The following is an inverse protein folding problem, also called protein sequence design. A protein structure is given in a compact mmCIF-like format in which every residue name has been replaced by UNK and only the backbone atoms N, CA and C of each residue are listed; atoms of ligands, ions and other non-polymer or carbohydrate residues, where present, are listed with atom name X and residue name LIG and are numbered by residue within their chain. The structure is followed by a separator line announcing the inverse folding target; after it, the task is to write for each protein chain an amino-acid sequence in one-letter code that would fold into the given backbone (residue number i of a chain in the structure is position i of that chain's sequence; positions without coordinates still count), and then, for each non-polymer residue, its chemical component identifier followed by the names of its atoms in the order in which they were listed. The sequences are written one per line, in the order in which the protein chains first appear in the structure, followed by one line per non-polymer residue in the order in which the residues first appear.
data_IF_188487312677
#
_entry.id   IF_188487312677
#
_cell.length_a   1.000
_cell.length_b   1.000
_cell.length_c   1.000
_cell.angle_alpha   90.00
_cell.angle_beta   90.00
_cell.angle_gamma   90.00
#
_symmetry.space_group_name_H-M   'P 1'
#
loop_
_entity.id
_entity.type
_entity.pdbx_description
1 polymer ?
#
# COMPACT_ATOMS: atom_id res chain seq x y z
N UNK A 1 4.67 -4.93 -9.63
CA UNK A 1 3.07 -4.18 -9.80
C UNK A 1 2.86 -3.47 -8.11
N UNK A 2 3.01 -1.99 -8.33
CA UNK A 2 2.56 -1.46 -7.33
C UNK A 2 1.28 -1.74 -6.94
N UNK A 3 0.95 -1.24 -5.63
CA UNK A 3 0.05 -2.18 -4.53
C UNK A 3 -0.55 -0.75 -3.74
N UNK A 4 -1.81 0.04 -4.15
CA UNK A 4 -2.43 0.92 -3.37
C UNK A 4 -2.85 0.89 -1.85
N UNK A 5 -2.86 1.42 -0.73
CA UNK A 5 -3.67 1.35 0.08
C UNK A 5 -4.58 2.04 1.12
N UNK A 6 -5.25 0.69 0.94
CA UNK A 6 -7.08 1.70 0.67
C UNK A 6 -7.62 2.17 2.39
N UNK A 7 -6.65 1.51 3.38
CA UNK A 7 -7.09 2.65 4.35
C UNK A 7 -6.33 3.56 4.74
N UNK A 8 -5.71 4.47 3.99
CA UNK A 8 -5.23 5.67 4.03
C UNK A 8 -6.03 6.87 3.57
N UNK A 9 -6.01 7.68 4.08
CA UNK A 9 -7.21 8.82 3.20
C UNK A 9 -7.30 8.88 1.68
N UNK A 10 -6.00 9.20 1.22
CA UNK A 10 -5.89 9.06 0.01
C UNK A 10 -6.56 8.12 -0.76
N UNK A 11 -6.00 6.93 -0.32
CA UNK A 11 -6.47 5.27 -0.58
C UNK A 11 -8.14 5.38 -0.76
N UNK A 12 -8.73 6.08 0.41
CA UNK A 12 -10.44 6.21 0.75
C UNK A 12 -11.38 7.04 -0.13
N UNK A 13 -10.39 8.00 -1.07
CA UNK A 13 -11.04 9.32 -2.07
C UNK A 13 -11.29 8.07 -2.99
N UNK A 14 -11.37 6.79 -3.73
CA UNK A 14 -11.76 6.54 -4.92
C UNK A 14 -12.56 5.09 -4.33
N UNK A 15 -13.56 4.92 -4.79
CA UNK A 15 -14.38 3.49 -5.09
C UNK A 15 -13.66 2.63 -5.51
N UNK A 16 -14.38 1.55 -5.21
CA UNK A 16 -13.78 0.06 -5.38
C UNK A 16 -13.68 -0.15 -7.30
N UNK A 17 -14.72 0.52 -7.94
CA UNK A 17 -14.88 0.43 -9.01
C UNK A 17 -14.05 1.79 -9.76
N UNK A 18 -13.51 2.62 -9.11
CA UNK A 18 -12.63 3.40 -9.65
C UNK A 18 -11.35 3.04 -9.75
N UNK A 19 -10.94 1.68 -8.79
CA UNK A 19 -9.68 0.93 -8.35
C UNK A 19 -9.79 0.01 -9.48
N UNK A 20 -10.69 -0.38 -9.96
CA UNK A 20 -10.44 -1.75 -10.60
C UNK A 20 -10.79 -0.75 -12.28
N UNK A 21 -10.89 0.11 -12.58
CA UNK A 21 -10.79 0.98 -13.83
C UNK A 21 -9.65 1.36 -13.99
N UNK A 22 -8.99 1.73 -13.46
CA UNK A 22 -7.67 1.82 -13.18
C UNK A 22 -6.62 0.70 -13.30
N UNK A 23 -7.22 -0.60 -13.49
CA UNK A 23 -6.36 -1.96 -13.37
C UNK A 23 -5.65 -2.62 -12.36
N UNK A 24 -6.13 -2.00 -10.81
CA UNK A 24 -5.46 -2.42 -9.33
C UNK A 24 -6.37 -3.95 -9.97
N UNK A 25 -5.59 -4.40 -9.14
CA UNK A 25 -5.61 -6.13 -9.14
C UNK A 25 -5.30 -6.48 -8.42
N UNK A 26 -4.68 -6.33 -6.99
CA UNK A 26 -4.20 -6.13 -5.41
C UNK A 26 -3.74 -4.91 -4.46
N UNK A 27 -4.63 -4.53 -3.60
CA UNK A 27 -5.07 -4.20 -2.85
C UNK A 27 -3.77 -4.11 -1.08
N UNK A 28 -3.60 -3.03 -0.60
CA UNK A 28 -3.56 -3.50 0.29
C UNK A 28 -4.36 -2.83 1.78
N UNK A 29 -4.68 -3.74 2.89
CA UNK A 29 -4.79 -2.65 3.54
C UNK A 29 -4.15 -2.99 5.25
N UNK A 30 -4.01 -1.54 5.77
CA UNK A 30 -2.83 -1.90 7.23
C UNK A 30 -3.84 -2.12 8.12
N UNK A 31 -3.30 -2.95 8.80
CA UNK A 31 -3.81 -3.43 10.37
C UNK A 31 -4.16 -2.63 11.28
N UNK A 32 -2.99 -1.40 11.30
CA UNK A 32 -3.45 -0.62 12.54
C UNK A 32 -4.37 -0.13 12.30
N UNK A 33 -4.60 0.66 10.87
CA UNK A 33 -6.02 1.66 10.57
C UNK A 33 -7.32 0.64 11.17
N UNK A 34 -7.14 -0.55 10.59
CA UNK A 34 -8.22 -1.45 11.05
C UNK A 34 -8.72 -1.42 12.59
N UNK A 35 -8.05 -1.51 13.23
CA UNK A 35 -7.38 -2.14 14.20
C UNK A 35 -7.58 -0.88 15.18
N UNK A 36 -7.88 0.40 14.88
CA UNK A 36 -8.52 1.75 15.40
C UNK A 36 -9.94 1.95 14.79
N UNK A 37 -9.99 1.98 13.49
CA UNK A 37 -11.73 1.78 12.84
C UNK A 37 -11.85 0.61 11.94
N UNK A 38 -12.41 -0.34 11.78
CA UNK A 38 -13.66 -0.19 12.91
C UNK A 38 -13.48 -0.79 14.24
N UNK A 39 -12.19 -1.26 14.41
CA UNK A 39 -11.67 -2.01 15.76
C UNK A 39 -11.73 -3.49 15.86
N UNK A 40 -11.05 -4.29 17.01
CA UNK A 40 -10.59 -5.18 16.85
C UNK A 40 -11.59 -6.25 16.95
N UNK A 41 -12.91 -5.98 18.00
CA UNK A 41 -13.58 -6.53 18.55
C UNK A 41 -15.12 -7.14 17.14
N UNK A 42 -15.07 -5.88 16.07
CA UNK A 42 -15.55 -5.95 14.96
C UNK A 42 -15.12 -6.67 14.09
N UNK A 43 -13.75 -6.57 14.32
CA UNK A 43 -13.35 -7.67 13.00
C UNK A 43 -13.15 -8.89 13.05
N UNK A 44 -13.00 -9.48 14.75
CA UNK A 44 -13.12 -11.15 15.24
C UNK A 44 -14.58 -11.28 14.30
N UNK A 45 -15.69 -10.97 15.00
CA UNK A 45 -16.87 -11.06 14.71
C UNK A 45 -17.11 -11.33 13.62
N UNK A 46 -16.50 -10.44 12.31
CA UNK A 46 -16.89 -10.41 10.67
C UNK A 46 -16.82 -11.81 10.13
N UNK A 47 -17.65 -11.84 9.25
CA UNK A 47 -18.09 -13.41 8.61
C UNK A 47 -16.79 -13.41 7.39
N UNK A 48 -16.82 -12.33 6.67
CA UNK A 48 -16.00 -11.77 5.63
C UNK A 48 -15.46 -10.84 5.03
N UNK A 49 -13.99 -10.81 5.44
CA UNK A 49 -13.57 -9.55 5.16
C UNK A 49 -13.57 -8.91 3.92
N UNK A 50 -13.78 -9.56 2.78
CA UNK A 50 -13.69 -9.38 0.98
C UNK A 50 -15.38 -8.81 1.07
N UNK A 51 -16.11 -9.42 1.92
CA UNK A 51 -17.51 -8.76 1.53
C UNK A 51 -17.60 -7.39 2.24
N UNK A 52 -17.10 -7.08 3.28
CA UNK A 52 -16.86 -6.03 4.40
C UNK A 52 -16.15 -4.84 3.56
N UNK A 53 -15.07 -5.13 2.59
CA UNK A 53 -14.51 -4.01 1.95
C UNK A 53 -14.75 -3.58 0.49
N UNK A 54 -15.97 -4.72 0.21
CA UNK A 54 -16.38 -4.56 -1.61
C UNK A 54 -15.03 -4.95 -1.92
N UNK A 55 -14.16 -5.29 -1.38
CA UNK A 55 -12.91 -5.59 -2.73
C UNK A 55 -13.44 -7.22 -3.34
N UNK A 56 -13.43 -7.39 -4.68
CA UNK A 56 -13.09 -8.88 -5.09
C UNK A 56 -12.31 -9.34 -5.63
N UNK A 57 -11.03 -8.46 -5.21
CA UNK A 57 -9.73 -9.08 -5.92
C UNK A 57 -8.93 -9.46 -4.62
N UNK A 58 -7.74 -10.03 -4.76
CA UNK A 58 -6.47 -10.21 -4.32
C UNK A 58 -5.97 -8.98 -3.29
N UNK A 59 -6.08 -9.37 -1.69
CA UNK A 59 -5.58 -8.26 -0.86
C UNK A 59 -4.55 -8.84 -0.41
N UNK A 60 -3.51 -7.55 0.41
CA UNK A 60 -2.51 -8.10 1.36
C UNK A 60 -3.19 -7.25 2.80
N UNK A 61 -2.61 -8.40 4.01
CA UNK A 61 -3.43 -7.38 4.99
C UNK A 61 -1.58 -7.13 5.63
N UNK A 62 -1.53 -5.87 5.35
CA UNK A 62 -0.01 -5.39 6.18
C UNK A 62 -0.33 -5.29 7.72
N UNK A 63 0.51 -6.45 8.38
CA UNK A 63 0.16 -6.28 9.97
C UNK A 63 1.55 -6.21 10.57
N UNK A 64 1.99 -5.15 10.09
CA UNK A 64 3.68 -3.72 10.66
C UNK A 64 2.85 -3.47 11.70
N UNK A 65 3.11 -3.82 12.83
CA UNK A 65 3.02 -2.83 13.66
C UNK A 65 3.64 -2.12 14.51
N UNK A 66 3.86 -0.83 15.31
CA UNK A 66 4.81 -0.23 15.82
C UNK A 66 5.77 -0.84 16.78
N UNK A 67 6.87 -0.45 17.65
CA UNK A 67 7.78 -1.38 17.81
C UNK A 67 6.97 -2.21 19.34
N UNK A 68 7.87 -2.78 19.85
CA UNK A 68 7.42 -3.92 20.86
C UNK A 68 7.58 -3.82 21.96
N UNK A 69 6.60 -3.42 22.91
CA UNK A 69 7.29 -2.84 24.63
C UNK A 69 7.78 -4.11 25.27
N UNK A 70 8.00 -3.55 26.25
CA UNK A 70 8.91 -4.60 27.28
C UNK A 70 8.39 -5.62 27.98
N UNK A 71 6.36 -5.51 28.19
CA UNK A 71 6.19 -6.80 28.20
C UNK A 71 5.25 -7.29 26.77
N UNK A 72 6.49 -7.44 25.86
CA UNK A 72 5.63 -8.16 24.77
C UNK A 72 4.79 -7.75 24.20
N UNK A 73 4.11 -6.63 23.90
CA UNK A 73 3.10 -6.18 23.24
C UNK A 73 2.76 -5.43 22.27
N UNK A 74 2.02 -4.55 21.98
CA UNK A 74 1.98 -3.52 20.77
C UNK A 74 0.96 -2.73 21.16
N UNK A 75 1.48 -1.34 21.31
CA UNK A 75 0.59 -0.47 21.89
C UNK A 75 0.58 0.57 20.65
N UNK A 76 -1.23 1.10 20.26
CA UNK A 76 -1.62 1.92 19.45
C UNK A 76 -1.90 2.87 20.42
N UNK A 77 -1.76 4.02 19.40
CA UNK A 77 -2.71 5.13 20.03
C UNK A 77 -3.70 5.93 18.90
N UNK A 78 -4.73 5.90 18.80
CA UNK A 78 -5.47 6.54 18.42
C UNK A 78 -5.38 7.93 17.81
N UNK A 79 -5.31 8.48 16.81
CA UNK A 79 -5.49 9.80 16.03
C UNK A 79 -6.57 10.20 16.12
N UNK A 80 -7.92 9.60 16.59
CA UNK A 80 -8.85 9.81 16.80
C UNK A 80 -9.21 10.87 18.02
N UNK A 81 -9.18 9.94 19.27
CA UNK A 81 -9.34 10.20 20.81
C UNK A 81 -8.39 10.21 21.56
N UNK A 82 -7.11 10.04 21.10
CA UNK A 82 -5.92 9.75 21.68
C UNK A 82 -5.73 8.50 22.90
N UNK A 83 -6.79 7.77 22.95
CA UNK A 83 -7.22 6.56 23.62
C UNK A 83 -6.08 5.55 23.12
N UNK A 84 -5.59 4.67 24.12
CA UNK A 84 -4.07 3.73 23.75
C UNK A 84 -4.56 2.15 23.87
N UNK A 85 -4.62 1.16 22.86
CA UNK A 85 -5.28 0.23 22.21
C UNK A 85 -3.80 -0.89 22.87
N UNK A 86 -3.53 -1.86 23.35
CA UNK A 86 -2.52 -2.61 23.74
C UNK A 86 -3.27 -3.73 23.19
N UNK A 87 -2.20 -4.48 22.30
CA UNK A 87 -2.38 -6.07 21.57
C UNK A 87 -1.32 -6.68 21.71
N UNK A 88 -1.82 -8.10 21.87
CA UNK A 88 -0.77 -9.30 22.21
C UNK A 88 -0.25 -9.85 20.67
N UNK A 89 0.39 -11.26 20.58
CA UNK A 89 0.98 -11.74 19.10
C UNK A 89 0.12 -12.60 19.27
N UNK A 90 -0.44 -12.94 20.08
CA UNK A 90 -1.54 -14.09 20.07
C UNK A 90 -3.21 -13.65 19.69
N UNK A 91 -2.95 -12.52 19.95
CA UNK A 91 -4.50 -11.66 19.77
C UNK A 91 -4.52 -11.16 18.08
N UNK A 92 -2.99 -10.72 17.70
CA UNK A 92 -3.38 -10.64 16.07
C UNK A 92 -2.73 -11.83 15.27
N UNK A 93 -2.58 -12.96 15.81
CA UNK A 93 -2.74 -14.23 14.88
C UNK A 93 -4.40 -14.80 14.68
N UNK A 94 -4.37 -14.76 15.94
CA UNK A 94 -5.95 -15.38 15.86
C UNK A 94 -6.79 -14.13 14.94
N UNK A 95 -6.21 -12.70 14.94
CA UNK A 95 -7.12 -11.98 13.91
C UNK A 95 -7.10 -12.06 12.44
N UNK A 96 -6.01 -12.49 11.93
CA UNK A 96 -5.06 -12.40 10.79
C UNK A 96 -5.81 -13.79 10.21
N UNK A 97 -5.59 -15.12 11.17
CA UNK A 97 -6.76 -16.12 10.25
C UNK A 97 -8.00 -16.17 10.34
N UNK A 98 -8.92 -15.38 11.65
CA UNK A 98 -10.29 -14.88 11.24
C UNK A 98 -10.29 -13.84 9.60
N UNK A 99 -9.47 -13.68 9.49
CA UNK A 99 -9.54 -12.54 8.04
C UNK A 99 -9.09 -13.04 7.17
N UNK A 100 -8.24 -14.28 7.48
CA UNK A 100 -7.70 -14.98 6.22
C UNK A 100 -7.57 -14.43 4.85
N UNK A 101 -6.41 -13.63 4.85
CA UNK A 101 -5.79 -13.26 4.42
C UNK A 101 -4.80 -13.70 3.20
N UNK A 102 -5.29 -13.59 1.60
CA UNK A 102 -4.44 -14.41 0.85
C UNK A 102 -2.71 -14.19 1.12
N UNK A 103 -2.21 -12.84 1.11
CA UNK A 103 -0.88 -12.16 1.77
C UNK A 103 -0.93 -11.30 2.78
N UNK A 104 0.15 -11.99 3.77
CA UNK A 104 -0.10 -11.25 5.01
C UNK A 104 1.52 -10.81 5.34
N UNK A 105 1.90 -9.14 5.55
CA UNK A 105 3.47 -8.50 6.09
C UNK A 105 3.07 -9.16 7.65
N UNK A 106 3.81 -9.99 8.18
CA UNK A 106 4.00 -10.18 9.54
C UNK A 106 4.18 -9.14 10.58
N UNK A 107 3.70 -9.21 11.81
CA UNK A 107 4.33 -7.97 12.18
C UNK A 107 5.68 -8.71 12.79
N UNK A 108 6.95 -7.60 13.18
CA UNK A 108 7.41 -7.74 13.99
C UNK A 108 7.97 -8.35 14.94
N UNK A 109 8.23 -9.41 14.94
CA UNK A 109 8.96 -10.87 16.39
C UNK A 109 7.77 -11.58 15.97
N UNK A 110 6.92 -11.62 15.21
CA UNK A 110 6.14 -13.08 14.69
C UNK A 110 6.70 -14.74 15.13
N UNK A 111 7.84 -14.15 14.87
CA UNK A 111 8.65 -15.07 14.68
C UNK A 111 9.76 -15.92 15.90
N UNK A 112 10.38 -14.60 16.05
CA UNK A 112 10.97 -14.98 17.83
C UNK A 112 10.16 -15.06 18.66
N UNK A 113 8.88 -14.28 19.47
CA UNK A 113 8.09 -14.31 20.13
C UNK A 113 7.21 -15.73 20.03
N UNK A 114 7.28 -16.34 19.00
CA UNK A 114 6.22 -17.66 19.09
C UNK A 114 6.56 -18.25 17.56
N UNK A 115 7.59 -18.88 17.49
CA UNK A 115 8.44 -19.81 16.05
C UNK A 115 7.23 -20.72 15.28
N UNK A 116 6.47 -21.25 16.07
CA UNK A 116 5.49 -21.96 15.65
C UNK A 116 3.66 -21.57 15.09
N UNK A 117 3.45 -20.66 15.51
CA UNK A 117 2.37 -19.64 15.58
C UNK A 117 1.74 -19.38 13.94
N UNK A 118 2.63 -18.84 13.51
CA UNK A 118 2.74 -18.64 11.65
C UNK A 118 2.71 -19.73 11.08
N UNK A 119 2.88 -21.11 11.85
CA UNK A 119 2.72 -22.43 10.72
C UNK A 119 1.21 -23.10 10.66
N UNK A 120 0.41 -22.58 11.92
CA UNK A 120 -1.17 -22.55 12.23
C UNK A 120 -1.74 -21.47 11.38
N UNK A 121 -1.45 -20.38 10.40
CA UNK A 121 -2.57 -19.88 10.07
C UNK A 121 -2.88 -20.45 8.75
N UNK A 122 -3.73 -20.49 8.17
CA UNK A 122 -4.58 -20.63 6.96
C UNK A 122 -3.89 -21.41 5.81
N UNK A 123 -3.83 -22.11 5.18
CA UNK A 123 -2.65 -22.61 4.25
C UNK A 123 -3.28 -22.03 2.99
N UNK A 124 -4.00 -20.98 2.52
CA UNK A 124 -4.22 -19.89 1.53
C UNK A 124 -3.27 -18.88 1.73
N UNK A 125 -2.99 -18.59 2.94
CA UNK A 125 -2.17 -17.30 3.32
C UNK A 125 -0.72 -17.54 3.16
N UNK A 126 -0.36 -16.56 2.20
CA UNK A 126 1.44 -16.73 2.34
C UNK A 126 1.97 -15.39 3.19
N UNK A 127 2.92 -15.60 4.21
CA UNK A 127 3.14 -14.94 5.01
C UNK A 127 4.43 -14.26 4.39
N UNK A 128 4.74 -12.69 5.15
CA UNK A 128 6.12 -11.73 4.51
C UNK A 128 6.53 -11.74 5.58
N UNK A 129 8.19 -12.14 6.43
CA UNK A 129 8.75 -11.57 7.04
C UNK A 129 10.07 -10.80 7.20
N UNK A 130 9.41 -9.94 7.97
CA UNK A 130 11.08 -9.32 8.02
C UNK A 130 12.49 -9.94 8.17
N UNK A 131 13.54 -9.36 7.57
CA UNK A 131 14.81 -10.15 7.57
C UNK A 131 15.09 -10.33 8.95
N UNK A 132 15.01 -9.34 10.05
CA UNK A 132 15.30 -9.34 11.58
C UNK A 132 14.72 -11.04 12.03
N UNK A 133 13.55 -10.98 12.11
CA UNK A 133 12.47 -12.06 12.15
C UNK A 133 12.16 -13.40 11.02
N UNK A 134 13.23 -13.90 10.67
CA UNK A 134 13.14 -15.31 9.52
C UNK A 134 13.09 -15.99 10.15
N UNK A 135 12.13 -17.07 9.96
CA UNK A 135 12.09 -18.52 9.96
C UNK A 135 13.79 -19.05 9.52
N UNK A 136 13.53 -20.44 10.01
CA UNK A 136 14.52 -20.99 9.90
C UNK A 136 14.31 -21.67 8.12
N UNK A 137 15.75 -21.64 7.60
CA UNK A 137 15.68 -22.31 6.57
C UNK A 137 14.99 -23.78 6.10
N UNK A 138 15.11 -24.54 7.33
CA UNK A 138 14.69 -26.04 7.16
C UNK A 138 12.66 -25.76 7.46
N UNK A 139 12.21 -24.59 7.14
CA UNK A 139 10.65 -24.78 7.49
C UNK A 139 9.67 -25.49 6.06
N UNK A 140 9.04 -25.98 6.58
CA UNK A 140 8.60 -27.16 5.54
C UNK A 140 7.12 -25.79 4.82
N UNK A 141 6.59 -24.42 4.80
CA UNK A 141 5.60 -23.95 4.62
C UNK A 141 6.47 -22.65 4.02
N UNK A 142 5.98 -22.64 2.70
CA UNK A 142 6.72 -21.22 1.81
C UNK A 142 6.48 -19.72 2.35
N UNK A 143 7.12 -18.79 2.38
CA UNK A 143 7.09 -17.50 2.88
C UNK A 143 8.02 -16.70 1.87
N UNK A 144 8.11 -15.21 2.10
CA UNK A 144 8.45 -13.90 1.71
C UNK A 144 9.17 -13.18 2.40
N UNK A 145 9.68 -12.17 2.07
CA UNK A 145 10.94 -11.12 2.71
C UNK A 145 10.02 -10.02 2.61
N UNK A 146 9.27 -9.25 3.66
CA UNK A 146 9.13 -8.12 4.06
C UNK A 146 10.48 -6.53 3.73
N UNK A 147 10.37 -6.09 2.63
CA UNK A 147 11.78 -5.39 2.94
C UNK A 147 10.54 -3.55 3.07
N UNK A 148 11.18 -2.68 4.44
CA UNK A 148 10.43 -1.59 4.46
C UNK A 148 11.30 -0.84 4.26
N UNK A 149 11.25 0.70 3.42
CA UNK A 149 11.63 1.73 3.04
C UNK A 149 11.56 2.98 3.79
N UNK A 150 12.28 3.67 4.69
CA UNK A 150 11.87 4.31 5.79
C UNK A 150 12.15 5.96 4.67
N UNK A 151 12.03 6.03 3.75
CA UNK A 151 12.61 7.46 2.99
C UNK A 151 13.82 8.14 3.71
N UNK A 152 14.55 8.26 4.69
CA UNK A 152 15.63 8.81 5.18
C UNK A 152 16.74 7.81 4.73
N UNK A 153 16.68 6.43 4.91
CA UNK A 153 17.88 5.31 4.27
C UNK A 153 18.28 5.85 3.14
N UNK A 154 19.61 5.82 2.44
CA UNK A 154 20.25 6.12 1.45
C UNK A 154 19.40 4.68 0.59
N UNK A 155 18.84 5.17 -0.76
CA UNK A 155 17.63 4.14 -1.46
C UNK A 155 19.05 2.78 -1.79
N UNK A 156 19.90 3.24 -2.04
CA UNK A 156 21.14 2.04 -2.80
C UNK A 156 21.04 0.85 -1.14
N UNK A 157 21.07 0.87 0.04
CA UNK A 157 20.41 0.21 1.05
C UNK A 157 19.56 -0.41 0.78
N UNK A 158 18.44 -0.10 0.13
CA UNK A 158 17.06 -1.04 -0.13
C UNK A 158 17.34 -1.75 -1.30
N UNK A 159 18.52 -0.97 -2.36
CA UNK A 159 18.78 -2.10 -3.34
C UNK A 159 19.84 -3.04 -3.16
N UNK A 160 20.78 -2.96 -1.84
CA UNK A 160 21.24 -4.19 -1.64
C UNK A 160 20.57 -5.22 -1.26
N UNK A 161 19.54 -4.72 -0.12
CA UNK A 161 18.85 -5.55 0.89
C UNK A 161 18.16 -6.31 -0.38
N UNK A 162 17.42 -6.06 -1.18
CA UNK A 162 16.97 -6.90 -2.21
C UNK A 162 17.83 -7.87 -2.93
N UNK A 163 18.96 -7.40 -3.42
CA UNK A 163 19.94 -8.32 -3.66
C UNK A 163 20.37 -9.06 -3.03
N UNK A 164 20.26 -8.83 -1.56
CA UNK A 164 21.10 -9.80 -0.34
C UNK A 164 19.50 -10.95 -0.30
N UNK A 165 18.43 -10.83 -0.78
CA UNK A 165 17.71 -12.01 -0.78
C UNK A 165 16.51 -12.15 -2.13
N UNK A 166 17.76 -11.89 -2.86
CA UNK A 166 17.00 -12.59 -4.47
C UNK A 166 15.78 -13.81 -4.14
N UNK A 167 16.51 -14.48 -3.71
CA UNK A 167 16.54 -15.90 -4.02
C UNK A 167 14.88 -16.39 -2.76
N UNK A 168 13.88 -15.23 -1.89
CA UNK A 168 12.96 -14.92 -1.98
C UNK A 168 12.04 -13.78 -2.56
N UNK A 169 10.88 -14.39 -2.52
CA UNK A 169 9.88 -13.54 -3.01
C UNK A 169 9.51 -12.30 -2.33
N UNK A 170 9.70 -11.23 -2.69
CA UNK A 170 10.40 -9.53 -1.72
C UNK A 170 8.73 -8.88 -2.21
N UNK A 171 8.74 -8.26 -0.62
CA UNK A 171 7.27 -7.64 -0.50
C UNK A 171 8.23 -6.07 -0.51
N UNK A 172 8.02 -5.05 -0.93
CA UNK A 172 8.58 -3.80 -0.76
C UNK A 172 7.36 -3.03 -0.26
N UNK A 173 7.45 -2.03 0.68
CA UNK A 173 6.86 -1.23 1.13
C UNK A 173 7.69 0.11 1.66
N UNK A 174 6.19 1.06 1.55
CA UNK A 174 7.31 2.52 2.48
C UNK A 174 7.11 3.98 1.58
N UNK A 175 7.68 4.98 1.93
CA UNK A 175 7.99 6.08 1.68
C UNK A 175 8.91 6.32 0.09
N UNK A 176 8.20 5.37 -0.94
CA UNK A 176 8.75 5.68 -2.07
C UNK A 176 8.66 6.53 -3.38
N UNK A 177 8.96 7.15 -3.90
CA UNK A 177 8.80 8.61 -4.65
C UNK A 177 8.95 7.93 -5.82
N UNK A 178 8.26 8.54 -7.16
CA UNK A 178 8.42 7.89 -8.56
C UNK A 178 9.13 7.32 -9.50
N UNK A 179 10.84 8.35 -9.00
CA UNK A 179 11.48 7.36 -9.86
C UNK A 179 12.24 6.44 -8.96
N UNK A 180 12.11 6.13 -7.50
CA UNK A 180 12.15 4.94 -7.11
C UNK A 180 11.37 3.93 -7.05
N UNK A 181 9.62 4.40 -7.62
CA UNK A 181 9.23 3.30 -7.68
C UNK A 181 9.16 2.53 -9.14
N UNK A 182 9.37 3.61 -10.15
CA UNK A 182 9.86 3.39 -11.58
C UNK A 182 11.62 2.45 -11.27
N UNK A 183 12.18 2.51 -11.07
CA UNK A 183 13.37 1.70 -10.95
C UNK A 183 12.89 0.39 -10.05
N UNK A 184 12.03 0.37 -8.97
CA UNK A 184 11.88 -0.46 -8.67
C UNK A 184 10.88 -1.96 -9.50
N UNK A 185 10.10 -0.90 -10.17
CA UNK A 185 9.35 -2.04 -10.82
C UNK A 185 10.05 -2.30 -12.49
N UNK A 186 10.81 -1.54 -12.88
CA UNK A 186 12.02 -1.76 -13.97
C UNK A 186 12.45 -2.82 -13.94
N UNK A 187 13.48 -3.24 -12.23
CA UNK A 187 13.98 -4.55 -11.64
C UNK A 187 12.56 -5.54 -11.30
N UNK A 188 11.44 -5.49 -11.69
CA UNK A 188 10.86 -6.79 -11.97
C UNK A 188 10.46 -7.06 -10.65
N UNK A 189 9.99 -6.01 -9.69
CA UNK A 189 9.72 -6.50 -7.88
C UNK A 189 8.22 -6.59 -7.73
N UNK A 190 8.27 -7.66 -7.80
CA UNK A 190 6.45 -8.56 -7.34
C UNK A 190 5.80 -7.56 -7.04
N UNK A 191 5.88 -7.28 -5.74
CA UNK A 191 5.17 -6.45 -4.93
C UNK A 191 5.43 -5.49 -4.58
N UNK A 192 4.68 -4.19 -5.06
CA UNK A 192 5.41 -2.67 -4.57
C UNK A 192 4.09 -1.55 -3.66
N UNK A 193 4.27 -2.22 -2.12
CA UNK A 193 3.61 -0.98 -1.97
C UNK A 193 3.73 0.25 -1.33
N UNK A 194 2.43 1.28 -2.03
CA UNK A 194 3.04 2.15 -1.37
C UNK A 194 1.52 3.24 -2.46
N UNK A 195 1.58 4.43 -1.00
CA UNK A 195 0.56 5.44 -1.01
C UNK A 195 0.56 6.45 -1.57
N UNK A 196 2.41 6.76 -2.17
CA UNK A 196 2.90 7.98 -2.64
C UNK A 196 1.88 8.52 -3.77
N UNK A 197 1.97 7.84 -4.97
CA UNK A 197 0.51 8.18 -6.33
C UNK A 197 -0.17 8.79 -5.86
N UNK A 198 -1.14 8.08 -4.84
CA UNK A 198 -2.94 8.74 -4.24
C UNK A 198 -1.90 10.07 -3.76
N UNK A 199 -1.30 9.94 -2.58
CA UNK A 199 -0.14 11.50 -1.77
C UNK A 199 0.05 12.21 -2.97
N UNK A 200 0.84 12.39 -3.38
CA UNK A 200 1.13 12.73 -4.71
C UNK A 200 0.02 13.34 -5.57
N UNK A 201 -1.06 12.66 -6.18
CA UNK A 201 -2.28 13.30 -6.43
C UNK A 201 -3.22 13.85 -5.45
N UNK A 202 -3.28 13.80 -3.97
CA UNK A 202 -3.62 14.89 -3.42
C UNK A 202 -3.35 16.02 -3.15
N UNK A 203 -2.51 16.49 -3.40
CA UNK A 203 -1.15 17.54 -3.29
C UNK A 203 -1.66 18.57 -4.59
N UNK A 204 -1.75 17.57 -5.47
CA UNK A 204 -2.11 18.30 -6.66
C UNK A 204 -0.32 17.77 -8.21
N UNK A 205 -0.04 17.03 -7.34
CA UNK A 205 1.19 16.42 -7.71
C UNK A 205 1.02 15.45 -8.93
N UNK A 206 1.36 15.50 -10.05
CA UNK A 206 1.20 15.02 -11.19
C UNK A 206 1.66 14.17 -11.75
N UNK A 207 2.00 12.83 -12.65
CA UNK A 207 2.86 11.86 -12.97
C UNK A 207 2.73 12.37 -14.38
N UNK A 208 3.75 13.01 -15.46
CA UNK A 208 3.82 12.75 -17.26
C UNK A 208 4.46 12.62 -17.67
N UNK A 209 4.95 11.48 -18.79
CA UNK A 209 6.36 11.18 -19.58
C UNK A 209 7.63 11.02 -18.72
N UNK A 210 7.77 10.82 -17.72
CA UNK A 210 9.13 10.75 -17.07
C UNK A 210 9.35 12.13 -16.44
N UNK A 211 7.87 13.11 -16.36
CA UNK A 211 8.13 14.16 -15.58
C UNK A 211 7.20 14.39 -14.48
N UNK A 212 7.15 15.29 -13.21
CA UNK A 212 6.60 15.42 -12.02
C UNK A 212 6.36 16.70 -12.42
N UNK A 213 5.09 17.14 -12.34
CA UNK A 213 4.32 18.76 -12.00
C UNK A 213 3.34 19.08 -11.43
N UNK A 214 3.57 20.04 -10.33
CA UNK A 214 2.56 20.71 -9.88
C UNK A 214 1.37 21.07 -10.66
N UNK A 215 -0.28 20.63 -10.47
CA UNK A 215 -1.23 21.61 -10.73
C UNK A 215 -1.45 22.44 -10.24
N UNK A 216 -1.00 22.99 -9.07
CA UNK A 216 -0.93 24.42 -8.80
C UNK A 216 -0.23 25.32 -8.94
N UNK A 217 0.64 25.09 -9.93
CA UNK A 217 1.60 26.45 -10.59
C UNK A 217 0.32 27.19 -11.82
N UNK A 218 0.21 28.40 -11.54
CA UNK A 218 -0.37 29.14 -12.63
C UNK A 218 0.10 28.76 -13.74
N UNK A 219 0.95 28.25 -14.68
CA UNK A 219 1.22 28.08 -16.07
C UNK A 219 0.05 26.91 -16.09
N UNK A 220 -0.39 26.07 -15.37
CA UNK A 220 -1.28 25.03 -15.70
C UNK A 220 -2.59 25.66 -15.88
N UNK A 221 -3.06 26.92 -15.16
CA UNK A 221 -4.04 27.38 -15.53
C UNK A 221 -4.99 27.71 -16.88
N UNK A 222 -4.03 27.72 -18.14
CA UNK A 222 -4.46 27.96 -19.24
C UNK A 222 -4.25 26.74 -20.03
N UNK A 223 -3.70 25.71 -19.63
CA UNK A 223 -3.43 24.69 -20.95
C UNK A 223 -4.52 23.48 -21.18
N UNK A 224 -4.57 23.44 -21.95
CA UNK A 224 -5.82 22.93 -22.77
C UNK A 224 -6.04 21.12 -22.95
N UNK A 225 -4.50 21.26 -22.61
CA UNK A 225 -4.06 19.94 -23.61
C UNK A 225 -4.47 18.61 -21.71
N UNK A 226 -4.57 17.41 -21.96
CA UNK A 226 -4.95 16.45 -20.78
C UNK A 226 -3.74 16.25 -19.80
N UNK A 227 -3.85 15.71 -18.74
CA UNK A 227 -2.43 15.76 -17.75
C UNK A 227 -1.35 14.85 -19.29
N UNK A 228 -1.16 13.81 -19.43
CA UNK A 228 -0.38 12.99 -20.32
C UNK A 228 -1.29 12.69 -21.83
N UNK A 229 -1.11 12.94 -23.03
CA UNK A 229 -1.82 13.23 -24.16
C UNK A 229 -1.59 11.54 -24.67
N UNK A 230 -0.54 11.02 -24.04
CA UNK A 230 -0.54 9.35 -24.48
C UNK A 230 -0.89 8.52 -23.26
N UNK A 231 -1.51 8.97 -22.28
CA UNK A 231 -2.03 8.15 -21.12
C UNK A 231 -3.35 7.85 -21.21
N UNK A 232 -3.98 6.76 -21.22
CA UNK A 232 -5.00 5.89 -21.23
C UNK A 232 -6.14 5.47 -19.93
N UNK A 233 -5.63 6.34 -19.10
CA UNK A 233 -6.38 6.40 -17.84
C UNK A 233 -7.57 7.10 -17.84
N UNK A 234 -8.71 6.84 -17.35
CA UNK A 234 -10.44 6.94 -17.33
C UNK A 234 -10.46 8.40 -17.32
N UNK A 235 -9.50 9.61 -16.31
CA UNK A 235 -9.19 10.52 -16.69
C UNK A 235 -8.68 11.87 -17.48
N UNK A 236 -8.00 11.07 -18.50
CA UNK A 236 -6.93 11.72 -19.52
C UNK A 236 -7.77 11.08 -20.64
N UNK A 237 -8.69 9.57 -20.41
CA UNK A 237 -9.80 9.66 -21.88
C UNK A 237 -10.76 10.27 -22.07
N UNK A 238 -11.09 10.63 -20.85
CA UNK A 238 -12.21 11.92 -20.90
C UNK A 238 -11.74 13.10 -21.56
N UNK A 239 -10.55 13.81 -21.66
CA UNK A 239 -9.77 14.84 -22.27
C UNK A 239 -9.72 15.84 -21.34
N UNK A 240 -9.95 15.56 -19.97
CA UNK A 240 -10.26 16.53 -19.15
C UNK A 240 -8.63 17.58 -19.08
N UNK A 241 -9.01 18.83 -18.89
CA UNK A 241 -7.33 19.70 -19.20
C UNK A 241 -7.16 19.78 -18.60
N UNK A 242 -5.89 20.28 -17.71
CA UNK A 242 -4.70 20.83 -17.00
C UNK A 242 -5.27 21.96 -16.25
N UNK A 243 -5.90 22.52 -17.21
CA UNK A 243 -6.55 24.12 -16.88
C UNK A 243 -7.98 23.52 -16.33
N UNK A 244 -8.58 23.09 -16.43
CA UNK A 244 -9.73 22.30 -15.66
C UNK A 244 -9.67 21.57 -14.44
N UNK A 245 -8.46 21.01 -14.18
CA UNK A 245 -7.97 19.96 -12.85
C UNK A 245 -7.58 21.45 -12.20
N UNK A 246 -6.41 22.06 -12.65
CA UNK A 246 -6.24 23.09 -11.59
C UNK A 246 -7.37 23.90 -11.31
N UNK A 247 -8.39 24.15 -12.09
CA UNK A 247 -9.44 25.23 -11.66
C UNK A 247 -10.12 23.71 -10.29
N UNK A 248 -10.30 22.75 -10.61
CA UNK A 248 -11.10 21.91 -9.93
C UNK A 248 -10.18 21.95 -8.35
N UNK A 249 -9.03 22.11 -8.35
CA UNK A 249 -8.00 21.28 -7.29
C UNK A 249 -7.98 22.88 -6.62
N UNK A 250 -8.66 23.95 -7.09
CA UNK A 250 -8.24 25.30 -5.83
C UNK A 250 -9.99 25.31 -5.24
N UNK A 251 -10.99 24.55 -5.84
CA UNK A 251 -12.54 25.55 -6.02
C UNK A 251 -13.54 24.20 -5.29
N UNK A 252 -12.77 22.59 -6.33
CA UNK A 252 -13.26 21.62 -5.53
C UNK A 252 -12.56 20.44 -5.56
N UNK A 253 -11.63 20.27 -4.44
CA UNK A 253 -10.52 19.95 -4.16
C UNK A 253 -10.87 17.95 -4.25
N UNK A 254 -11.72 17.81 -3.35
CA UNK A 254 -12.20 16.09 -3.45
C UNK A 254 -12.32 15.36 -4.60
N UNK A 255 -13.30 16.43 -5.59
CA UNK A 255 -13.66 16.09 -6.85
C UNK A 255 -12.61 15.61 -7.78
N UNK A 256 -11.47 16.62 -7.36
CA UNK A 256 -9.94 16.58 -8.33
C UNK A 256 -9.29 15.87 -8.15
N UNK A 257 -9.31 15.41 -7.04
CA UNK A 257 -8.29 14.64 -6.41
C UNK A 257 -8.52 12.96 -6.62
N UNK A 258 -10.03 12.93 -6.92
CA UNK A 258 -10.14 11.60 -7.78
C UNK A 258 -9.80 11.70 -9.21
N UNK A 259 -9.57 12.36 -9.92
CA UNK A 259 -9.58 12.22 -11.32
C UNK A 259 -7.76 12.20 -11.39
N UNK A 260 -7.12 12.83 -10.24
CA UNK A 260 -5.60 12.85 -10.40
C UNK A 260 -4.85 11.58 -9.76
N UNK A 261 -5.43 10.82 -8.54
CA UNK A 261 -5.22 9.54 -8.00
C UNK A 261 -5.78 8.53 -9.16
N UNK A 262 -6.89 8.66 -9.96
CA UNK A 262 -6.71 7.62 -10.78
C UNK A 262 -5.68 7.62 -12.32
N UNK A 263 -5.37 8.97 -11.98
CA UNK A 263 -4.26 9.04 -13.45
C UNK A 263 -2.74 8.91 -12.63
N UNK A 264 -2.38 8.94 -11.57
CA UNK A 264 -1.29 8.78 -10.80
C UNK A 264 -0.88 6.99 -10.73
N UNK A 265 -2.09 6.23 -10.20
CA UNK A 265 -2.17 5.10 -10.43
C UNK A 265 -1.67 4.40 -11.54
N UNK A 266 -2.72 4.83 -12.97
CA UNK A 266 -2.91 4.13 -13.71
C UNK A 266 -1.32 4.65 -14.49
N UNK A 267 -0.49 5.40 -14.16
CA UNK A 267 0.57 5.87 -15.03
C UNK A 267 1.29 5.04 -14.13
N UNK A 268 1.50 4.77 -12.84
CA UNK A 268 2.57 4.02 -11.71
C UNK A 268 2.50 2.52 -12.38
N UNK A 269 1.00 2.15 -13.10
CA UNK A 269 1.08 0.41 -13.06
C UNK A 269 1.26 0.25 -14.17
N UNK A 270 1.38 1.02 -15.55
CA UNK A 270 1.74 1.15 -17.29
C UNK A 270 2.94 1.43 -17.67
N UNK A 271 3.28 2.83 -17.12
CA UNK A 271 4.83 3.15 -17.02
C UNK A 271 6.02 2.23 -16.35
N UNK A 272 5.52 1.83 -15.44
CA UNK A 272 7.01 1.39 -14.44
C UNK A 272 7.17 -0.29 -14.91
N UNK A 273 5.97 -0.49 -15.69
CA UNK A 273 6.42 -2.42 -15.77
C UNK A 273 7.27 -2.23 -17.39
N UNK A 274 8.01 -3.30 -16.98
CA UNK A 274 8.72 -3.65 -18.89
C UNK A 274 7.55 -3.80 -19.38
N UNK A 275 7.26 -3.15 -20.70
CA UNK A 275 6.80 -4.26 -21.90
C UNK A 275 6.45 -5.21 -22.25
#
# INVERSE_FOLDING_TARGET
MIIPILTTDAGRCLTVANWQEVGVQLVCYQLTSLLMKPGLDFLIELSDFSAYTGWPGAFVLNASMPKIDDAGGYTLRSSYDGSRCRYTMNTLFKLISRLNPPFVVLPQGANQQNPSAWLSLPSGVFPFFSPMDMPSRAATRPYGIHLHYDGITAFSSLLKQISEYDEYICYVSGELNAPQLQTLAQMGMPYLESDMPSRDACQGTVYHHNKIYSLQDEAQAFQLDPIDPVCHCPTCSQKLTRAYLHHLLEHTPLLCQRFLIQHNIYYSQTSFTPG
#
